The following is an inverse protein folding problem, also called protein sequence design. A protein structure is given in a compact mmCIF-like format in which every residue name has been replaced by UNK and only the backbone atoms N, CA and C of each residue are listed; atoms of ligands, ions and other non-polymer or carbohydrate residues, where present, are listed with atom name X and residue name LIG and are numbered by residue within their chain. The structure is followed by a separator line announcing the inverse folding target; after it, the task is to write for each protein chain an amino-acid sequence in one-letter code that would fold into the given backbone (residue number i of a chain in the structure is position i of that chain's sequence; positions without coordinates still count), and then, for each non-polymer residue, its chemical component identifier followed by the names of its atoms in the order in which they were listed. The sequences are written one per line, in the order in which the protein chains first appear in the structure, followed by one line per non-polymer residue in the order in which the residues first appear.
data_IF_863070908661
#
_entry.id   IF_863070908661
#
_cell.length_a   1.000
_cell.length_b   1.000
_cell.length_c   1.000
_cell.angle_alpha   90.00
_cell.angle_beta   90.00
_cell.angle_gamma   90.00
#
_symmetry.space_group_name_H-M   'P 1'
#
loop_
_entity.id
_entity.type
_entity.pdbx_description
1 polymer ?
#
# COMPACT_ATOMS: atom_id res chain seq x y z
N UNK A 1 22.74 -0.46 24.18
CA UNK A 1 21.31 -0.30 23.35
C UNK A 1 20.98 0.78 22.68
N UNK A 2 21.66 1.91 22.90
CA UNK A 2 21.13 3.43 22.81
C UNK A 2 21.47 4.21 21.29
N UNK A 3 22.55 3.46 20.06
CA UNK A 3 22.67 3.61 18.91
C UNK A 3 21.54 3.62 17.86
N UNK A 4 20.77 2.50 18.14
CA UNK A 4 19.77 2.16 17.00
C UNK A 4 18.98 2.95 16.92
N UNK A 5 17.77 3.82 18.21
CA UNK A 5 17.43 4.53 18.05
C UNK A 5 17.27 6.03 17.75
N UNK A 6 18.54 5.74 18.11
CA UNK A 6 19.54 7.47 17.76
C UNK A 6 19.25 7.54 16.29
N UNK A 7 20.03 6.43 15.65
CA UNK A 7 20.50 6.02 14.15
C UNK A 7 18.70 6.29 13.41
N UNK A 8 17.88 5.38 13.82
CA UNK A 8 17.04 5.86 13.06
C UNK A 8 16.36 6.97 12.90
N UNK A 9 16.04 7.54 14.12
CA UNK A 9 16.02 9.30 14.52
C UNK A 9 16.35 10.16 13.19
N UNK A 10 17.88 9.98 13.56
CA UNK A 10 19.08 10.79 12.25
C UNK A 10 18.41 10.32 11.10
N UNK A 11 18.27 9.46 10.85
CA UNK A 11 17.64 9.02 9.55
C UNK A 11 16.39 9.49 9.37
N UNK A 12 15.35 9.56 10.13
CA UNK A 12 14.17 10.40 9.50
C UNK A 12 14.33 12.02 9.90
N UNK A 13 15.15 12.45 10.71
CA UNK A 13 15.07 13.82 10.58
C UNK A 13 16.16 14.15 9.31
N UNK A 14 16.70 13.51 8.47
CA UNK A 14 17.12 13.39 6.98
C UNK A 14 15.91 13.44 6.31
N UNK A 15 14.97 12.44 6.74
CA UNK A 15 13.68 12.32 5.39
C UNK A 15 13.02 13.57 5.75
N UNK A 16 12.72 14.37 6.75
CA UNK A 16 12.12 15.37 6.99
C UNK A 16 12.42 16.79 6.35
N UNK A 17 13.94 16.99 6.29
CA UNK A 17 14.82 17.91 5.79
C UNK A 17 14.35 17.42 4.09
N UNK A 18 14.73 16.30 3.67
CA UNK A 18 14.72 16.11 2.42
C UNK A 18 13.21 16.64 2.10
N UNK A 19 12.24 16.03 2.92
CA UNK A 19 11.08 16.45 2.23
C UNK A 19 10.66 18.40 2.05
N UNK A 20 11.18 18.75 2.87
CA UNK A 20 11.22 20.46 3.04
C UNK A 20 12.02 21.22 1.89
N UNK A 21 12.61 20.34 1.67
CA UNK A 21 13.27 20.50 0.34
C UNK A 21 12.44 20.16 -1.41
N UNK A 22 12.17 19.28 -0.92
CA UNK A 22 10.93 18.65 -2.74
C UNK A 22 10.05 19.45 -2.15
N UNK A 23 9.30 19.79 -1.08
CA UNK A 23 8.43 20.74 -1.09
C UNK A 23 8.50 22.72 -1.57
N UNK A 24 9.93 22.85 -0.88
CA UNK A 24 10.49 24.32 -1.65
C UNK A 24 10.40 24.16 -3.28
N UNK A 25 11.41 23.30 -3.88
CA UNK A 25 11.18 22.55 -5.18
C UNK A 25 9.80 22.49 -5.97
N UNK A 26 8.74 22.27 -5.60
CA UNK A 26 7.63 22.22 -6.03
C UNK A 26 6.82 23.73 -6.10
N UNK A 27 7.63 24.75 -5.58
CA UNK A 27 7.08 26.34 -5.67
C UNK A 27 7.83 26.92 -5.74
N UNK A 28 9.36 26.76 -6.18
CA UNK A 28 10.01 27.06 -7.19
C UNK A 28 10.38 26.75 -8.48
N UNK A 29 10.19 25.93 -9.01
CA UNK A 29 10.58 24.94 -10.13
C UNK A 29 9.11 24.79 -10.78
N UNK A 30 8.96 25.20 -12.14
CA UNK A 30 7.57 24.73 -12.63
C UNK A 30 7.98 23.53 -13.14
N UNK A 31 6.38 22.71 -13.01
CA UNK A 31 6.17 21.40 -13.30
C UNK A 31 6.92 20.79 -14.40
N UNK A 32 6.90 19.22 -14.73
CA UNK A 32 7.96 18.73 -15.87
C UNK A 32 8.81 17.94 -15.07
N UNK A 33 9.69 17.71 -16.27
CA UNK A 33 11.40 16.96 -15.94
C UNK A 33 11.98 18.14 -15.49
N UNK A 34 12.19 19.24 -15.10
CA UNK A 34 13.18 20.28 -14.48
C UNK A 34 13.04 19.78 -13.03
N UNK A 35 11.53 20.03 -12.50
CA UNK A 35 11.35 19.36 -11.03
C UNK A 35 11.70 17.72 -10.95
N UNK A 36 11.49 16.88 -12.07
CA UNK A 36 12.20 15.45 -11.99
C UNK A 36 13.77 15.74 -11.44
N UNK A 37 14.06 16.09 -12.48
CA UNK A 37 15.67 16.17 -12.38
C UNK A 37 16.21 16.86 -11.04
N UNK A 38 15.66 17.68 -10.32
CA UNK A 38 15.34 18.49 -9.06
C UNK A 38 15.16 17.57 -7.65
N UNK A 39 14.30 16.42 -7.79
CA UNK A 39 13.64 15.62 -6.90
C UNK A 39 14.45 14.17 -7.08
N UNK A 40 14.77 13.71 -8.17
CA UNK A 40 15.34 12.66 -8.73
C UNK A 40 16.51 12.15 -7.58
N UNK A 41 17.50 13.10 -7.33
CA UNK A 41 18.56 12.57 -6.15
C UNK A 41 17.57 12.69 -4.67
N UNK A 42 16.21 13.08 -4.45
CA UNK A 42 16.37 12.72 -3.39
C UNK A 42 15.28 11.33 -3.54
N UNK A 43 15.14 10.87 -4.40
CA UNK A 43 14.03 9.78 -4.75
C UNK A 43 15.38 8.50 -4.03
N UNK A 44 16.19 8.94 -4.97
CA UNK A 44 17.57 8.17 -5.23
C UNK A 44 18.29 7.88 -3.92
N UNK A 45 18.07 8.72 -3.11
CA UNK A 45 18.71 8.46 -1.48
C UNK A 45 17.50 7.79 -0.81
N UNK A 46 16.08 8.17 -0.96
CA UNK A 46 15.21 7.47 -0.41
C UNK A 46 15.07 5.73 -0.50
N UNK A 47 15.46 5.28 -1.96
CA UNK A 47 16.20 3.99 -1.99
C UNK A 47 17.09 3.58 -0.79
N UNK A 48 17.92 3.94 -0.69
CA UNK A 48 19.14 3.69 -0.12
C UNK A 48 18.90 4.23 1.72
N UNK A 49 18.26 5.03 2.13
CA UNK A 49 18.25 5.99 3.19
C UNK A 49 17.70 4.13 4.23
N UNK A 50 17.11 3.21 4.06
CA UNK A 50 16.69 2.33 5.20
C UNK A 50 17.51 1.42 5.62
N UNK A 51 18.96 1.09 4.87
CA UNK A 51 19.87 0.30 5.00
C UNK A 51 20.63 0.76 6.13
N UNK A 52 20.59 2.22 6.31
CA UNK A 52 21.01 2.91 7.74
C UNK A 52 20.62 2.40 8.98
N UNK A 53 19.23 2.39 8.82
CA UNK A 53 18.20 1.72 10.37
C UNK A 53 18.75 0.44 11.09
N UNK A 54 19.57 0.39 11.94
CA UNK A 54 19.79 -0.71 12.59
C UNK A 54 18.65 -1.89 13.41
N UNK A 55 17.28 -1.61 13.27
CA UNK A 55 16.23 -1.94 14.36
C UNK A 55 15.61 -2.22 12.91
N UNK A 56 15.50 -3.97 12.76
CA UNK A 56 14.75 -4.38 11.88
C UNK A 56 13.28 -4.18 11.65
N UNK A 57 12.43 -3.54 12.66
CA UNK A 57 11.26 -3.82 12.16
C UNK A 57 10.94 -2.67 11.89
N UNK A 58 11.59 -1.17 12.24
CA UNK A 58 11.82 -0.29 12.03
C UNK A 58 11.98 0.16 10.19
N UNK A 59 13.26 -1.06 10.39
CA UNK A 59 13.77 -0.45 8.83
C UNK A 59 13.36 -1.47 7.60
N UNK A 60 12.47 -2.29 8.24
CA UNK A 60 11.30 -3.05 7.39
C UNK A 60 9.76 -1.73 6.97
N UNK A 61 9.82 -1.20 7.97
CA UNK A 61 8.50 -0.18 8.12
C UNK A 61 9.23 0.69 7.03
N UNK A 62 10.28 1.21 7.46
CA UNK A 62 10.64 2.67 6.58
C UNK A 62 11.31 2.64 5.11
N UNK A 63 11.70 0.99 4.62
CA UNK A 63 11.73 0.63 3.57
C UNK A 63 10.25 1.16 2.99
N UNK A 64 9.06 0.36 3.32
CA UNK A 64 8.09 0.27 2.33
C UNK A 64 7.40 1.59 2.78
N UNK A 65 7.41 2.60 3.57
CA UNK A 65 7.17 4.40 3.56
C UNK A 65 7.91 4.98 2.50
N UNK A 66 9.54 4.79 2.70
CA UNK A 66 10.12 5.96 2.13
C UNK A 66 10.13 5.19 0.30
N UNK A 67 11.34 3.84 0.41
CA UNK A 67 11.17 3.21 -0.89
C UNK A 67 10.32 3.22 -1.63
N UNK A 68 9.09 2.81 -1.37
CA UNK A 68 8.27 2.87 -2.23
C UNK A 68 7.40 4.01 -2.01
N UNK A 69 6.44 4.19 -0.86
CA UNK A 69 5.12 5.38 -1.27
C UNK A 69 6.01 6.58 -1.20
N UNK A 70 6.87 6.80 -0.66
CA UNK A 70 7.36 8.76 -0.66
C UNK A 70 8.35 8.80 -2.34
N UNK A 71 8.50 7.54 -2.33
CA UNK A 71 9.61 7.95 -3.42
C UNK A 71 8.65 7.79 -5.04
N UNK A 72 7.64 7.05 -5.46
CA UNK A 72 6.75 7.28 -6.31
C UNK A 72 5.43 8.21 -5.98
N UNK A 73 5.50 8.98 -4.96
CA UNK A 73 4.69 10.14 -4.33
C UNK A 73 5.55 10.97 -4.77
N UNK A 74 6.22 11.03 -4.68
CA UNK A 74 7.37 11.92 -5.25
C UNK A 74 7.96 12.44 -7.03
N UNK A 75 7.65 10.96 -7.28
CA UNK A 75 8.22 10.62 -9.16
C UNK A 75 6.69 11.53 -9.43
N UNK A 76 5.37 11.20 -8.63
CA UNK A 76 4.27 11.75 -9.22
C UNK A 76 4.46 13.37 -9.15
N UNK A 77 4.65 13.46 -7.98
CA UNK A 77 4.83 15.20 -7.27
C UNK A 77 5.56 15.74 -8.71
N UNK A 78 6.78 15.19 -8.99
CA UNK A 78 7.55 15.69 -9.98
C UNK A 78 6.48 15.93 -11.34
N UNK A 79 6.04 15.15 -11.59
CA UNK A 79 5.05 15.21 -13.02
C UNK A 79 4.03 15.69 -12.67
N UNK A 80 3.66 16.60 -11.52
CA UNK A 80 2.34 17.07 -11.41
C UNK A 80 1.10 16.42 -11.26
N UNK A 81 1.42 14.89 -10.95
CA UNK A 81 0.24 13.91 -10.74
C UNK A 81 0.30 13.70 -9.16
N UNK A 82 -0.67 12.89 -8.89
CA UNK A 82 -1.02 12.28 -8.10
C UNK A 82 -1.72 12.92 -6.64
N UNK A 83 -1.62 12.15 -5.16
CA UNK A 83 -1.96 13.39 -3.78
C UNK A 83 -0.96 14.51 -3.59
N UNK A 84 0.14 14.58 -4.00
CA UNK A 84 0.92 15.61 -3.30
C UNK A 84 1.24 17.27 -4.24
N UNK A 85 -0.03 16.92 -5.56
CA UNK A 85 -0.15 18.10 -6.41
C UNK A 85 -1.17 18.56 -6.07
N UNK A 86 -2.12 19.07 -5.63
CA UNK A 86 -3.61 19.36 -5.26
C UNK A 86 -2.98 20.98 -6.00
N UNK A 87 -4.71 21.21 -6.14
CA UNK A 87 -4.84 23.13 -6.14
C UNK A 87 -5.93 23.67 -5.37
N UNK A 88 -5.35 24.36 -4.26
CA UNK A 88 -4.29 24.73 -4.10
C UNK A 88 -3.24 24.35 -3.36
N UNK A 89 -2.15 24.57 -3.12
CA UNK A 89 -0.81 23.74 -2.72
C UNK A 89 -1.32 23.51 -1.08
N UNK A 90 -0.47 22.37 -0.81
CA UNK A 90 -0.27 21.51 0.55
C UNK A 90 0.16 22.93 1.62
N UNK A 91 -0.16 22.54 3.04
CA UNK A 91 0.41 23.04 4.08
C UNK A 91 2.28 22.17 4.23
N UNK A 92 3.08 22.28 4.76
CA UNK A 92 4.47 21.47 4.60
C UNK A 92 4.13 20.31 5.37
N UNK A 93 3.19 20.48 6.81
CA UNK A 93 2.67 19.04 7.85
C UNK A 93 1.90 18.27 6.86
N UNK A 94 0.86 18.53 6.12
CA UNK A 94 0.36 17.50 5.03
C UNK A 94 0.86 17.22 3.96
N UNK A 95 1.55 17.96 3.26
CA UNK A 95 2.76 17.40 2.22
C UNK A 95 3.87 16.32 2.49
N UNK A 96 4.03 16.19 4.09
CA UNK A 96 5.09 15.43 4.51
C UNK A 96 4.20 14.27 4.95
N UNK A 97 3.82 14.30 5.50
CA UNK A 97 2.83 13.09 6.00
C UNK A 97 1.91 12.62 4.49
N UNK A 98 1.46 13.45 3.75
CA UNK A 98 0.87 12.38 2.56
C UNK A 98 2.07 11.82 2.05
N UNK A 99 3.41 12.68 1.89
CA UNK A 99 4.70 11.78 0.90
C UNK A 99 4.85 10.09 1.91
N UNK A 100 4.98 10.14 3.42
CA UNK A 100 5.41 9.35 3.84
C UNK A 100 4.42 8.37 3.88
N UNK A 101 2.78 8.20 4.64
CA UNK A 101 1.98 7.86 5.38
C UNK A 101 1.03 7.36 3.72
N UNK A 102 0.32 6.23 3.90
CA UNK A 102 -0.45 5.79 3.39
C UNK A 102 -1.70 6.66 3.78
N UNK A 103 -1.74 7.72 3.05
CA UNK A 103 -3.06 8.77 3.35
C UNK A 103 -3.69 9.41 1.91
N UNK A 104 -5.03 9.05 1.83
CA UNK A 104 -5.44 9.52 0.80
C UNK A 104 -6.40 11.12 1.17
N UNK A 105 -6.34 12.12 0.74
CA UNK A 105 -7.58 13.19 1.12
C UNK A 105 -8.26 12.23 0.29
N UNK A 106 -9.46 12.50 0.71
CA UNK A 106 -11.07 12.45 0.49
C UNK A 106 -10.93 14.22 0.34
N UNK A 107 -10.89 14.40 -0.75
CA UNK A 107 -11.56 15.92 -1.27
C UNK A 107 -13.30 15.32 -1.12
N UNK A 108 -14.47 16.25 -0.11
CA UNK A 108 -15.56 15.98 -0.16
C UNK A 108 -16.49 16.38 -1.43
N UNK A 109 -17.02 15.28 -2.29
CA UNK A 109 -17.95 16.65 -3.38
C UNK A 109 -18.15 17.76 -3.10
N UNK A 110 -18.38 18.71 -3.86
CA UNK A 110 -19.17 19.95 -4.14
C UNK A 110 -20.45 19.55 -3.41
N UNK A 111 -21.06 20.49 -2.46
CA UNK A 111 -22.34 19.69 -1.83
C UNK A 111 -23.16 20.35 -2.90
N UNK A 112 -23.12 20.20 -3.50
CA UNK A 112 -24.09 20.18 -5.17
C UNK A 112 -24.09 19.32 -5.37
N UNK A 113 -23.42 18.02 -5.89
CA UNK A 113 -23.60 17.19 -6.52
C UNK A 113 -23.93 15.91 -5.35
N UNK A 114 -24.32 15.99 -3.96
CA UNK A 114 -24.71 15.74 -3.26
C UNK A 114 -26.80 16.16 -3.35
N UNK A 115 -26.76 17.18 -2.97
CA UNK A 115 -28.24 17.45 -3.83
C UNK A 115 -28.80 16.91 -4.92
N UNK A 116 -27.86 17.09 -6.06
CA UNK A 116 -28.26 16.76 -7.27
C UNK A 116 -29.12 14.52 -7.06
N UNK A 117 -27.61 14.22 -6.50
CA UNK A 117 -28.25 12.68 -6.43
C UNK A 117 -29.13 12.41 -5.52
N UNK A 118 -29.48 13.25 -4.90
CA UNK A 118 -30.76 12.55 -3.04
C UNK A 118 -32.24 13.47 -3.93
N UNK A 119 -32.37 14.33 -4.80
CA UNK A 119 -32.94 15.28 -5.62
C UNK A 119 -33.47 14.34 -6.44
N UNK A 120 -32.71 13.45 -7.11
CA UNK A 120 -32.98 12.59 -8.46
C UNK A 120 -33.72 11.28 -7.89
N UNK A 121 -32.85 10.47 -6.50
CA UNK A 121 -33.51 9.11 -6.13
C UNK A 121 -34.46 9.71 -5.20
N UNK A 122 -35.09 10.77 -4.98
CA UNK A 122 -36.51 10.89 -4.22
C UNK A 122 -37.56 11.36 -5.16
N UNK A 123 -37.11 11.76 -6.50
CA UNK A 123 -38.03 11.72 -7.75
C UNK A 123 -38.61 10.41 -8.01
N UNK A 124 -37.34 9.74 -8.88
CA UNK A 124 -37.31 8.36 -8.88
C UNK A 124 -38.09 7.33 -8.39
N UNK A 125 -37.64 7.85 -6.60
CA UNK A 125 -38.56 6.66 -5.57
C UNK A 125 -39.97 7.45 -5.49
N UNK A 126 -40.60 8.15 -5.55
CA UNK A 126 -41.87 8.59 -5.31
C UNK A 126 -42.51 8.15 -6.59
N UNK A 127 -41.78 8.19 -7.77
CA UNK A 127 -42.41 7.20 -9.38
C UNK A 127 -42.81 6.08 -8.80
N UNK A 128 -41.86 5.02 -8.02
CA UNK A 128 -41.83 3.94 -7.52
C UNK A 128 -42.88 3.41 -6.67
N UNK A 129 -43.44 4.68 -5.65
CA UNK A 129 -44.24 4.13 -4.69
C UNK A 129 -45.31 4.26 -4.87
N UNK A 130 -45.59 5.19 -6.16
CA UNK A 130 -47.00 5.38 -6.77
C UNK A 130 -47.81 4.53 -7.23
N UNK A 131 -47.29 3.33 -7.43
CA UNK A 131 -47.73 2.39 -8.36
C UNK A 131 -47.16 0.75 -7.81
N UNK A 132 -47.69 0.06 -6.67
CA UNK A 132 -48.28 -1.10 -6.82
C UNK A 132 -48.92 -1.42 -5.14
N UNK A 133 -50.12 -2.22 -5.44
CA UNK A 133 -51.27 -2.77 -4.21
C UNK A 133 -50.19 -3.93 -3.48
N UNK A 134 -50.36 -4.09 -1.97
CA UNK A 134 -50.27 -5.21 -1.57
C UNK A 134 -49.43 -6.73 -1.35
N UNK A 135 -49.22 -6.82 -0.47
CA UNK A 135 -48.79 -7.83 0.33
C UNK A 135 -47.10 -8.96 -0.21
N UNK A 136 -46.27 -8.41 0.47
CA UNK A 136 -45.10 -9.49 1.60
C UNK A 136 -44.65 -8.81 2.27
N UNK A 137 -43.84 -9.47 3.04
CA UNK A 137 -43.18 -9.37 4.61
C UNK A 137 -41.90 -8.68 4.38
N UNK A 138 -41.89 -7.69 5.09
CA UNK A 138 -40.58 -6.49 5.66
C UNK A 138 -39.90 -7.68 5.73
N UNK A 139 -38.95 -7.85 4.70
CA UNK A 139 -37.50 -8.14 4.98
C UNK A 139 -36.44 -7.17 5.19
N UNK A 140 -36.40 -6.99 6.92
CA UNK A 140 -35.09 -5.97 7.11
C UNK A 140 -34.22 -6.33 6.46
N UNK A 141 -33.32 -5.45 6.33
CA UNK A 141 -31.96 -5.16 5.69
C UNK A 141 -31.03 -5.96 6.73
N UNK A 142 -30.08 -6.54 6.33
CA UNK A 142 -29.12 -7.47 7.03
C UNK A 142 -28.31 -6.80 7.82
N UNK A 143 -28.34 -6.31 9.26
CA UNK A 143 -27.34 -5.72 9.49
C UNK A 143 -26.27 -6.26 9.51
N UNK A 144 -25.08 -5.74 8.57
CA UNK A 144 -24.31 -6.40 8.53
C UNK A 144 -23.02 -6.15 9.73
N UNK A 145 -22.63 -7.05 10.41
CA UNK A 145 -21.54 -7.29 11.24
C UNK A 145 -21.13 -6.88 12.81
N UNK A 146 -21.95 -7.37 13.81
CA UNK A 146 -21.86 -6.81 15.14
C UNK A 146 -20.61 -7.48 15.79
N UNK A 147 -19.96 -7.01 15.16
CA UNK A 147 -18.09 -6.94 15.85
C UNK A 147 -17.78 -5.56 15.95
N UNK A 148 -17.77 -5.06 17.10
CA UNK A 148 -17.16 -3.92 17.32
C UNK A 148 -15.57 -3.72 16.55
N UNK A 149 -15.37 -2.33 15.68
CA UNK A 149 -14.00 -2.39 15.09
C UNK A 149 -12.65 -2.78 15.93
N UNK A 150 -12.65 -2.73 17.56
CA UNK A 150 -11.95 -2.57 18.03
C UNK A 150 -11.55 -4.24 18.45
N UNK A 151 -12.94 -5.03 18.75
CA UNK A 151 -12.37 -6.69 18.78
C UNK A 151 -12.21 -6.66 17.62
N UNK A 152 -12.52 -7.12 16.65
CA UNK A 152 -12.03 -7.11 15.43
C UNK A 152 -10.41 -7.15 15.35
N UNK A 153 -10.08 -6.51 15.59
CA UNK A 153 -8.03 -6.04 15.65
C UNK A 153 -7.99 -6.43 17.36
N UNK A 154 -8.35 -6.97 18.58
CA UNK A 154 -8.17 -7.52 19.45
C UNK A 154 -8.15 -9.03 18.99
N UNK A 155 -8.86 -10.00 18.19
CA UNK A 155 -8.71 -11.04 17.91
C UNK A 155 -7.63 -10.96 16.79
N UNK A 156 -7.54 -10.40 16.18
CA UNK A 156 -6.47 -10.31 15.30
C UNK A 156 -5.17 -10.42 15.71
N UNK A 157 -4.71 -9.89 16.43
CA UNK A 157 -3.67 -9.18 17.55
C UNK A 157 -3.51 -10.83 18.08
N UNK A 158 -4.24 -11.39 19.02
CA UNK A 158 -4.20 -12.86 19.62
C UNK A 158 -3.83 -14.20 18.35
N UNK A 159 -4.22 -13.80 17.26
CA UNK A 159 -4.01 -14.99 16.23
C UNK A 159 -2.25 -14.13 15.74
N UNK A 160 -1.93 -13.09 15.80
CA UNK A 160 -0.72 -13.20 15.72
C UNK A 160 0.05 -13.69 16.72
N UNK A 161 -0.07 -13.49 17.74
CA UNK A 161 0.55 -14.28 19.61
C UNK A 161 0.77 -15.50 19.23
N UNK A 162 -0.45 -16.19 18.61
CA UNK A 162 -0.71 -17.71 18.43
C UNK A 162 0.39 -18.32 17.19
N UNK A 163 0.95 -17.42 16.32
CA UNK A 163 1.43 -18.17 15.29
C UNK A 163 2.81 -17.97 15.79
N UNK A 164 3.41 -17.11 16.95
CA UNK A 164 4.72 -17.04 17.30
C UNK A 164 5.12 -18.59 17.89
N UNK A 165 3.58 -18.76 18.77
CA UNK A 165 4.09 -20.15 19.23
C UNK A 165 3.66 -21.34 18.06
N UNK A 166 3.00 -21.07 17.36
CA UNK A 166 3.15 -22.55 16.02
C UNK A 166 4.62 -22.62 15.65
N UNK A 167 5.12 -21.50 15.23
CA UNK A 167 6.62 -21.17 15.33
C UNK A 167 7.70 -21.62 15.63
N UNK A 168 7.28 -22.15 17.14
CA UNK A 168 7.85 -22.79 18.43
C UNK A 168 8.36 -23.95 17.64
N UNK A 169 7.00 -24.62 16.74
CA UNK A 169 7.12 -25.96 16.90
C UNK A 169 7.00 -26.41 15.39
N UNK A 170 7.44 -25.19 14.47
CA UNK A 170 8.23 -25.79 13.39
C UNK A 170 8.57 -26.97 12.74
N UNK A 171 9.24 -27.77 13.31
CA UNK A 171 9.79 -28.41 13.28
C UNK A 171 8.85 -30.14 12.98
N UNK A 172 7.65 -29.80 13.81
CA UNK A 172 6.46 -30.94 13.92
C UNK A 172 5.65 -30.50 12.68
N UNK A 173 5.40 -29.60 12.06
CA UNK A 173 4.30 -29.27 11.28
C UNK A 173 4.76 -28.89 9.97
N UNK A 174 4.07 -29.47 9.09
CA UNK A 174 4.26 -29.78 7.22
C UNK A 174 4.47 -28.38 6.92
N UNK A 175 5.45 -28.80 5.76
CA UNK A 175 5.99 -27.16 5.53
C UNK A 175 4.69 -26.15 4.61
N UNK A 176 3.90 -27.01 4.14
CA UNK A 176 2.45 -25.76 3.54
C UNK A 176 1.88 -25.71 4.44
N UNK A 177 1.92 -26.07 5.47
CA UNK A 177 0.73 -25.41 6.68
C UNK A 177 1.23 -24.32 7.14
N UNK A 178 2.91 -24.24 7.23
CA UNK A 178 3.58 -23.08 8.08
C UNK A 178 3.40 -22.39 6.90
N UNK A 179 3.72 -22.51 5.22
CA UNK A 179 3.62 -21.56 4.59
C UNK A 179 2.05 -20.76 4.36
N UNK A 180 1.36 -21.73 4.32
CA UNK A 180 -0.07 -20.80 4.96
C UNK A 180 -0.28 -19.89 6.17
N UNK A 181 0.07 -20.43 7.33
CA UNK A 181 -0.18 -19.57 8.32
C UNK A 181 1.13 -18.61 8.26
N UNK A 182 2.02 -18.34 7.65
CA UNK A 182 3.20 -17.63 7.14
C UNK A 182 2.37 -15.82 6.04
N UNK A 183 1.23 -17.21 5.32
CA UNK A 183 0.70 -16.03 4.07
C UNK A 183 -0.09 -15.32 5.46
N UNK A 184 -1.07 -15.71 5.93
CA UNK A 184 -1.89 -15.15 7.05
C UNK A 184 -1.28 -14.31 7.80
N UNK A 185 -0.34 -14.69 8.62
CA UNK A 185 0.53 -13.31 9.32
C UNK A 185 1.40 -12.89 8.86
N UNK A 186 1.64 -12.57 7.51
CA UNK A 186 1.85 -11.55 6.93
C UNK A 186 0.76 -10.35 6.40
N UNK A 187 -0.16 -10.93 6.24
CA UNK A 187 -1.56 -10.45 6.30
C UNK A 187 -2.00 -9.39 7.31
N UNK A 188 -2.12 -10.67 8.46
CA UNK A 188 -2.46 -9.64 9.67
C UNK A 188 -1.81 -8.78 9.79
N UNK A 189 -0.21 -9.06 10.24
CA UNK A 189 0.95 -8.23 10.61
C UNK A 189 0.46 -6.59 9.90
N UNK A 190 0.66 -6.57 8.69
CA UNK A 190 0.50 -6.04 8.09
C UNK A 190 -0.64 -4.72 8.09
N UNK A 191 -2.04 -5.33 8.24
CA UNK A 191 -2.91 -4.68 8.33
C UNK A 191 -3.33 -4.01 9.68
N UNK A 192 -2.71 -4.63 10.58
CA UNK A 192 -2.35 -3.86 12.25
C UNK A 192 -1.72 -3.20 12.27
N UNK A 193 -0.32 -3.12 11.40
CA UNK A 193 0.71 -2.05 11.62
C UNK A 193 0.34 -0.96 10.50
N UNK A 194 -0.67 -1.11 9.81
CA UNK A 194 -1.00 0.28 8.60
C UNK A 194 -2.09 0.69 9.48
N UNK A 195 -2.96 0.16 9.96
CA UNK A 195 -4.14 0.21 11.61
C UNK A 195 -3.88 1.37 11.81
N UNK A 196 -2.90 0.96 12.66
CA UNK A 196 -1.94 1.43 13.78
C UNK A 196 -1.21 3.20 13.69
N UNK A 197 -0.51 3.04 12.29
CA UNK A 197 -0.28 4.17 11.77
C UNK A 197 -1.13 5.27 11.51
N UNK A 198 -2.74 4.67 10.54
CA UNK A 198 -3.27 5.25 10.29
C UNK A 198 -4.20 5.96 11.50
N UNK A 199 -4.61 5.05 12.92
CA UNK A 199 -4.82 5.89 13.63
C UNK A 199 -4.15 6.87 14.31
N UNK A 200 -2.61 6.50 14.61
CA UNK A 200 -2.02 7.79 14.62
C UNK A 200 -2.02 9.11 13.87
N UNK A 201 -2.10 8.48 12.74
CA UNK A 201 -1.94 10.00 11.62
C UNK A 201 -3.24 10.95 12.17
N UNK A 202 -4.22 9.65 11.92
CA UNK A 202 -5.39 10.80 12.53
C UNK A 202 -5.89 11.56 13.37
N UNK A 203 -5.17 11.26 14.87
CA UNK A 203 -4.92 11.34 15.73
C UNK A 203 -4.15 13.16 15.73
N UNK A 204 -2.98 12.85 15.04
CA UNK A 204 -2.51 14.39 15.06
C UNK A 204 -2.90 14.83 13.92
N UNK A 205 -2.83 14.76 12.63
CA UNK A 205 -3.46 15.78 11.39
C UNK A 205 -4.92 15.97 11.02
N UNK A 206 -6.06 15.06 11.66
CA UNK A 206 -7.29 14.91 11.89
C UNK A 206 -7.42 14.51 10.05
N UNK A 207 -6.55 14.09 10.01
CA UNK A 207 -7.47 13.23 8.25
C UNK A 207 -7.77 11.86 8.06
N UNK A 208 -8.31 12.09 7.10
CA UNK A 208 -9.15 10.40 7.15
C UNK A 208 -8.35 9.75 6.39
N UNK A 209 -7.97 8.69 6.84
CA UNK A 209 -7.48 7.42 6.30
C UNK A 209 -8.19 6.48 5.72
N UNK A 210 -7.83 6.17 4.21
CA UNK A 210 -8.51 5.25 3.36
C UNK A 210 -7.94 3.57 3.51
N UNK A 211 -9.01 2.61 3.70
CA UNK A 211 -9.15 1.40 4.08
C UNK A 211 -7.76 0.64 3.24
N UNK A 212 -6.52 0.03 3.84
CA UNK A 212 -5.50 -0.86 2.94
C UNK A 212 -5.61 -1.53 2.49
N UNK A 213 -6.68 -2.57 3.42
CA UNK A 213 -7.59 -3.40 2.59
C UNK A 213 -8.88 -3.49 2.28
N UNK A 214 -9.46 -4.06 1.17
CA UNK A 214 -10.82 -4.73 1.39
C UNK A 214 -11.35 -5.62 1.32
N UNK A 215 -11.17 -6.50 2.53
CA UNK A 215 -11.38 -8.01 2.82
C UNK A 215 -11.15 -9.18 1.30
N UNK A 216 -9.95 -8.90 1.30
CA UNK A 216 -8.87 -9.52 0.01
C UNK A 216 -9.25 -11.35 -0.21
N UNK A 217 -9.89 -11.74 1.00
CA UNK A 217 -10.59 -13.21 1.26
C UNK A 217 -11.52 -13.73 0.52
N UNK A 218 -12.40 -12.20 0.00
CA UNK A 218 -13.69 -12.08 -1.06
C UNK A 218 -13.45 -12.22 -1.99
N UNK A 219 -12.11 -12.20 -2.94
CA UNK A 219 -11.61 -11.41 -4.33
C UNK A 219 -12.28 -12.81 -5.11
N UNK A 220 -13.34 -12.49 -6.51
CA UNK A 220 -13.55 -13.18 -7.64
C UNK A 220 -13.02 -13.65 -8.90
N UNK A 221 -11.52 -13.19 -8.15
CA UNK A 221 -10.51 -12.69 -9.29
C UNK A 221 -9.04 -12.72 -9.03
N UNK A 222 -8.15 -13.25 -9.35
CA UNK A 222 -6.99 -12.27 -9.10
C UNK A 222 -6.54 -10.77 -9.53
N UNK A 223 -7.40 -10.50 -10.72
CA UNK A 223 -7.64 -8.87 -10.81
C UNK A 223 -8.58 -7.86 -9.76
N UNK A 224 -9.30 -9.06 -9.54
CA UNK A 224 -10.20 -8.30 -7.87
C UNK A 224 -9.22 -8.22 -7.03
N UNK A 225 -8.59 -9.34 -6.54
CA UNK A 225 -7.73 -9.96 -5.36
C UNK A 225 -6.68 -8.34 -5.47
N UNK A 226 -5.92 -7.88 -6.46
CA UNK A 226 -4.79 -7.20 -6.45
C UNK A 226 -5.34 -5.82 -6.50
N UNK A 227 -5.91 -5.65 -7.64
CA UNK A 227 -6.64 -4.03 -7.90
C UNK A 227 -7.53 -3.41 -7.19
N UNK A 228 -8.08 -4.11 -6.54
CA UNK A 228 -9.10 -3.61 -5.30
C UNK A 228 -9.45 -3.76 -3.83
N UNK A 229 -8.60 -5.24 -3.88
CA UNK A 229 -8.72 -5.39 -2.09
C UNK A 229 -7.49 -5.56 -1.16
N UNK A 230 -6.36 -5.71 -2.15
CA UNK A 230 -4.86 -6.26 -1.39
C UNK A 230 -4.18 -4.77 -1.96
N UNK A 231 -3.32 -4.47 -0.90
CA UNK A 231 -3.04 -2.93 -0.12
C UNK A 231 -2.88 -2.19 -1.40
N UNK A 232 -4.44 -1.04 -1.10
CA UNK A 232 -5.11 -0.01 -2.10
C UNK A 232 -3.80 1.23 -2.42
N UNK A 233 -2.92 1.22 -1.03
CA UNK A 233 -2.00 2.39 -1.60
C UNK A 233 -0.71 2.04 -2.38
N UNK A 234 -0.67 0.53 -2.51
CA UNK A 234 0.43 0.21 -3.50
C UNK A 234 -0.43 0.34 -5.03
N UNK A 235 -1.36 -0.14 -5.24
CA UNK A 235 -2.06 0.06 -6.19
C UNK A 235 -2.62 1.39 -6.48
N UNK A 236 -2.88 2.70 -5.48
CA UNK A 236 -3.20 4.18 -6.32
C UNK A 236 -1.84 4.82 -6.38
N UNK A 237 -0.47 4.23 -5.81
CA UNK A 237 0.66 4.94 -6.46
C UNK A 237 1.17 4.33 -7.76
N UNK A 238 0.90 3.04 -7.78
CA UNK A 238 1.50 2.08 -9.36
C UNK A 238 0.29 2.49 -10.35
N UNK A 239 -0.58 2.50 -10.17
CA UNK A 239 -1.39 3.14 -11.45
C UNK A 239 -0.79 4.26 -11.61
N UNK A 240 -1.22 5.57 -11.26
CA UNK A 240 -0.68 6.34 -12.01
C UNK A 240 0.86 6.34 -12.80
N UNK A 241 1.30 5.99 -11.81
CA UNK A 241 3.45 5.81 -12.04
C UNK A 241 3.46 5.02 -13.04
N UNK A 242 3.16 3.88 -13.24
CA UNK A 242 3.34 2.54 -14.25
C UNK A 242 2.41 2.18 -15.22
N UNK A 243 1.02 1.96 -14.53
CA UNK A 243 -0.19 1.45 -15.39
C UNK A 243 -0.06 1.98 -16.61
N UNK A 244 -0.57 3.42 -16.16
CA UNK A 244 -1.22 4.37 -17.18
C UNK A 244 -0.28 4.70 -17.95
N UNK A 245 1.35 5.70 -17.66
CA UNK A 245 2.23 5.88 -18.98
C UNK A 245 2.40 4.46 -19.73
N UNK A 246 2.25 3.45 -19.02
CA UNK A 246 2.32 2.40 -19.98
C UNK A 246 1.72 1.75 -20.93
N UNK A 247 0.30 2.21 -20.52
CA UNK A 247 -0.81 1.90 -21.16
C UNK A 247 -0.95 2.90 -22.44
N UNK A 248 -0.69 3.90 -21.76
CA UNK A 248 -0.83 5.18 -23.05
C UNK A 248 0.00 5.00 -24.04
N UNK A 249 1.86 4.56 -23.50
CA UNK A 249 2.64 4.40 -24.88
C UNK A 249 1.70 3.01 -25.85
N UNK A 250 1.58 1.91 -25.29
CA UNK A 250 1.04 0.78 -25.79
C UNK A 250 -0.13 0.99 -26.53
N UNK A 251 -0.90 1.94 -26.32
CA UNK A 251 -2.45 2.38 -27.03
C UNK A 251 -1.64 3.49 -28.07
N UNK A 252 -0.82 3.56 -28.81
CA UNK A 252 -0.15 3.72 -29.55
C UNK A 252 0.09 2.86 -30.72
N UNK A 253 0.14 1.48 -29.95
CA UNK A 253 0.99 0.31 -31.25
C UNK A 253 -0.09 -0.85 -31.01
N UNK A 254 -1.03 -0.79 -29.91
CA UNK A 254 -1.97 -2.27 -29.97
C UNK A 254 -3.57 -1.62 -29.85
N UNK A 255 -4.57 -2.72 -30.24
CA UNK A 255 -5.78 -2.70 -29.91
C UNK A 255 -6.02 -2.21 -28.34
N UNK A 256 -6.87 -1.47 -28.06
CA UNK A 256 -7.67 -1.39 -26.81
C UNK A 256 -7.61 -2.51 -26.12
N UNK A 257 -8.16 -3.70 -26.41
CA UNK A 257 -8.25 -5.04 -25.77
C UNK A 257 -6.70 -5.40 -24.95
N UNK A 258 -6.08 -5.45 -26.06
CA UNK A 258 -4.70 -5.92 -25.43
C UNK A 258 -3.23 -4.95 -24.50
N UNK A 259 -4.06 -3.36 -24.86
CA UNK A 259 -2.98 -2.66 -24.28
C UNK A 259 -3.35 -2.86 -22.42
N UNK A 260 -4.17 -3.04 -22.00
CA UNK A 260 -3.71 -3.43 -20.72
C UNK A 260 -2.81 -3.95 -19.89
N UNK A 261 -2.71 -5.26 -20.83
CA UNK A 261 -1.44 -6.43 -20.47
C UNK A 261 -0.27 -6.00 -20.09
N UNK A 262 0.34 -5.72 -20.96
CA UNK A 262 1.40 -4.59 -21.03
C UNK A 262 1.56 -3.61 -19.99
N UNK A 263 0.69 -2.98 -19.72
CA UNK A 263 0.41 -2.03 -18.37
C UNK A 263 0.75 -3.04 -17.23
N UNK A 264 -0.27 -4.10 -17.31
CA UNK A 264 -0.42 -4.82 -16.11
C UNK A 264 0.97 -5.63 -15.63
N UNK A 265 1.76 -5.85 -16.63
CA UNK A 265 3.12 -7.01 -16.50
C UNK A 265 3.83 -5.44 -15.94
N UNK A 266 3.97 -4.65 -16.40
CA UNK A 266 5.32 -3.65 -16.47
C UNK A 266 4.82 -3.41 -14.86
N UNK A 267 3.32 -2.97 -14.23
CA UNK A 267 3.22 -2.84 -12.91
C UNK A 267 3.76 -3.73 -11.87
N UNK A 268 3.59 -4.89 -12.26
CA UNK A 268 3.96 -6.18 -11.28
C UNK A 268 5.48 -6.29 -11.33
N UNK A 269 6.33 -6.20 -12.69
CA UNK A 269 7.35 -5.98 -12.32
C UNK A 269 7.97 -5.20 -12.08
N UNK A 270 7.53 -4.11 -11.74
CA UNK A 270 7.76 -2.85 -10.83
C UNK A 270 7.86 -3.20 -9.65
N UNK A 271 6.61 -3.84 -9.49
CA UNK A 271 5.90 -3.69 -7.77
C UNK A 271 7.28 -5.63 -7.13
N UNK A 272 7.70 -6.65 -8.20
CA UNK A 272 8.18 -7.24 -7.52
C UNK A 272 9.73 -6.44 -7.40
N UNK A 273 10.39 -5.83 -8.59
CA UNK A 273 11.27 -5.27 -7.65
C UNK A 273 11.61 -4.62 -6.09
N UNK A 274 10.01 -3.96 -6.47
CA UNK A 274 10.12 -2.85 -4.61
C UNK A 274 10.14 -3.84 -3.91
N UNK A 275 9.69 -5.19 -3.99
CA UNK A 275 9.37 -6.27 -3.12
C UNK A 275 10.68 -6.74 -2.50
N UNK A 276 11.49 -7.01 -3.54
CA UNK A 276 13.07 -7.22 -3.58
C UNK A 276 14.03 -6.64 -3.03
N UNK A 277 13.60 -5.24 -3.36
CA UNK A 277 14.38 -4.12 -2.45
C UNK A 277 14.09 -4.50 -0.95
N UNK A 278 12.81 -3.96 -0.91
CA UNK A 278 12.32 -4.06 0.90
C UNK A 278 12.71 -5.57 1.68
N UNK A 279 13.13 -6.67 0.65
CA UNK A 279 13.54 -8.08 1.24
C UNK A 279 15.19 -7.72 1.14
N UNK A 280 15.96 -7.17 0.50
CA UNK A 280 17.07 -6.51 0.62
C UNK A 280 17.88 -5.74 1.92
N UNK A 281 16.60 -4.61 1.74
CA UNK A 281 16.93 -3.96 3.18
C UNK A 281 16.89 -4.81 4.49
N UNK A 282 15.24 -5.39 4.58
CA UNK A 282 15.38 -6.48 5.84
C UNK A 282 15.92 -7.48 5.89
N UNK A 283 17.19 -8.26 5.03
CA UNK A 283 18.10 -9.13 5.27
C UNK A 283 19.39 -9.13 5.03
N UNK A 284 19.61 -7.57 4.40
CA UNK A 284 21.19 -7.42 4.31
C UNK A 284 21.90 -8.41 3.13
N UNK A 285 21.67 -9.31 2.71
CA UNK A 285 22.41 -10.15 2.25
C UNK A 285 21.80 -9.72 0.47
N UNK A 286 23.01 -10.20 -0.08
CA UNK A 286 22.81 -9.84 -1.50
C UNK A 286 22.00 -10.51 -2.46
N UNK A 287 21.17 -10.19 -3.62
CA UNK A 287 20.37 -11.33 -4.01
C UNK A 287 21.16 -12.14 -4.63
N UNK A 288 21.70 -12.99 -4.29
CA UNK A 288 22.08 -14.27 -5.00
C UNK A 288 21.10 -14.76 -6.09
N UNK A 289 21.41 -14.72 -7.35
CA UNK A 289 20.47 -15.10 -8.62
C UNK A 289 20.93 -16.34 -8.53
N UNK A 290 21.63 -17.15 -7.76
CA UNK A 290 22.22 -18.45 -8.24
C UNK A 290 21.15 -19.40 -7.57
N UNK A 291 20.56 -20.47 -8.17
CA UNK A 291 19.77 -21.16 -7.34
C UNK A 291 20.84 -22.49 -7.02
N UNK A 292 20.37 -23.49 -5.87
CA UNK A 292 20.65 -24.13 -5.14
C UNK A 292 21.04 -23.96 -3.80
N UNK A 293 19.85 -24.96 -2.85
CA UNK A 293 19.86 -24.93 -1.62
C UNK A 293 20.59 -25.12 -0.92
N UNK A 294 20.55 -24.47 0.52
CA UNK A 294 21.42 -25.33 1.84
C UNK A 294 22.29 -24.13 2.62
N UNK A 295 21.61 -24.25 3.89
CA UNK A 295 21.76 -24.22 5.43
C UNK A 295 23.41 -22.79 5.57
N UNK A 296 21.95 -21.59 5.88
CA UNK A 296 22.27 -21.34 7.14
C UNK A 296 21.23 -19.68 7.55
N UNK A 297 19.91 -20.14 7.34
CA UNK A 297 18.80 -19.16 7.58
C UNK A 297 18.37 -19.37 8.89
N UNK A 298 18.31 -19.10 10.05
CA UNK A 298 17.77 -19.19 11.23
C UNK A 298 16.20 -18.89 11.28
N UNK A 299 15.30 -19.95 11.53
CA UNK A 299 13.69 -19.71 10.99
C UNK A 299 12.98 -18.82 10.96
N UNK A 300 12.91 -17.42 11.00
CA UNK A 300 12.44 -16.40 10.69
C UNK A 300 13.00 -15.72 9.58
N UNK A 301 14.50 -15.39 9.21
CA UNK A 301 14.37 -15.42 7.93
C UNK A 301 14.50 -16.04 6.77
N UNK A 302 14.59 -17.39 7.44
CA UNK A 302 14.15 -18.12 5.58
C UNK A 302 13.19 -18.18 5.27
N UNK A 303 12.17 -18.07 5.48
CA UNK A 303 10.29 -17.69 6.09
C UNK A 303 10.43 -16.97 4.62
N UNK A 304 10.29 -16.05 5.07
CA UNK A 304 10.19 -14.41 4.32
C UNK A 304 10.43 -14.82 2.61
N UNK A 305 11.71 -15.09 2.35
CA UNK A 305 12.02 -15.48 1.11
C UNK A 305 11.34 -16.57 0.23
N UNK A 306 11.99 -17.48 1.04
CA UNK A 306 11.36 -19.04 0.06
C UNK A 306 9.19 -18.38 -0.16
N UNK A 307 8.42 -17.88 0.64
CA UNK A 307 7.32 -17.20 0.44
C UNK A 307 6.93 -16.53 -0.94
N UNK A 308 7.90 -15.62 -1.12
CA UNK A 308 7.76 -14.85 -2.14
C UNK A 308 8.47 -15.68 -3.62
N UNK A 309 8.90 -15.84 -3.30
CA UNK A 309 10.09 -16.69 -4.68
C UNK A 309 9.46 -17.96 -4.93
N UNK A 310 8.33 -18.53 -3.98
CA UNK A 310 7.51 -19.68 -4.80
C UNK A 310 6.11 -18.99 -5.10
N UNK A 311 5.63 -17.79 -4.30
CA UNK A 311 4.73 -17.30 -4.88
C UNK A 311 4.85 -16.90 -6.26
N UNK A 312 5.98 -16.20 -6.89
CA UNK A 312 5.81 -15.68 -7.86
C UNK A 312 6.44 -17.04 -9.23
N UNK A 313 6.91 -17.88 -8.66
CA UNK A 313 7.48 -19.22 -9.42
C UNK A 313 5.52 -19.96 -9.93
N UNK A 314 5.05 -20.05 -8.84
CA UNK A 314 3.48 -20.37 -9.38
C UNK A 314 2.48 -20.11 -10.52
N UNK A 315 2.67 -17.96 -10.70
CA UNK A 315 2.06 -17.49 -11.17
C UNK A 315 2.18 -17.55 -12.64
N UNK A 316 3.43 -18.19 -13.20
CA UNK A 316 3.75 -18.77 -14.24
C UNK A 316 3.71 -19.71 -14.96
N UNK A 317 3.06 -20.85 -14.32
CA UNK A 317 2.53 -22.42 -14.84
C UNK A 317 1.00 -22.62 -14.93
N UNK A 318 0.19 -21.84 -14.65
CA UNK A 318 -1.22 -21.66 -15.14
C UNK A 318 -1.54 -20.49 -15.73
#
# INVERSE_FOLDING_TARGET
MGGGLLNFLLVWMLVLALLCYCHRIGRLVDKGTTRLFAILPVICIFLLLPLDISIFNLRALSSFFLSWLASFKLLLFALDQGPLSPRPPLSLPLFIALACLPITIRQNPPPNFQELVTVNRNQDLEKLVNGEDNDTPSQELPKKGLISTPLKYFIKFLLLVSFGYLYTKEEYIHSKIILLVYVIHIYIGLELILAMVGTLARAFLRVELEPQFDEPYLASSLQDFWGKRWNLMVTSVLRPAVFNPVKSIFSRFMTKKWTPLPAAMASFLVSGIMHELIFYHIGRRKPTWEGGGSTTCGGVRGGYCRVVVHADSGALQD
#
